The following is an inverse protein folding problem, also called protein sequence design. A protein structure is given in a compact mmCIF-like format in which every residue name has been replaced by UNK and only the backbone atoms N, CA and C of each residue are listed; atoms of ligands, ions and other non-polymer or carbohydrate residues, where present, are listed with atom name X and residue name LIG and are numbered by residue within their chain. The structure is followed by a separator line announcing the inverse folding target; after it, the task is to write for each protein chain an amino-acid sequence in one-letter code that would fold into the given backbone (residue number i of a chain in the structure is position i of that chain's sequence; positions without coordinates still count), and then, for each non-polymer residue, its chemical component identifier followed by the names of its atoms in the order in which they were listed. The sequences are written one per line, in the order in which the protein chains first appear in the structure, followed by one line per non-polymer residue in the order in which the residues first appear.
data_IF_991803744588
#
_entry.id   IF_991803744588
#
_cell.length_a   1.000
_cell.length_b   1.000
_cell.length_c   1.000
_cell.angle_alpha   90.00
_cell.angle_beta   90.00
_cell.angle_gamma   90.00
#
_symmetry.space_group_name_H-M   'P 1'
#
loop_
_entity.id
_entity.type
_entity.pdbx_description
1 polymer ?
#
# COMPACT_ATOMS: atom_id res chain seq x y z
N UNK A 1 22.41 -24.13 5.06
CA UNK A 1 20.80 -23.90 4.57
C UNK A 1 20.17 -22.43 4.83
N UNK A 2 20.48 -21.87 5.50
CA UNK A 2 20.80 -20.16 6.14
C UNK A 2 20.80 -19.62 5.01
N UNK A 3 21.70 -19.25 4.25
CA UNK A 3 22.34 -18.20 3.01
C UNK A 3 20.99 -18.51 2.02
N UNK A 4 20.32 -19.82 1.91
CA UNK A 4 19.21 -19.85 0.73
C UNK A 4 17.80 -19.00 1.28
N UNK A 5 17.70 -19.48 2.94
CA UNK A 5 16.46 -19.12 3.17
C UNK A 5 16.31 -17.32 3.22
N UNK A 6 17.54 -17.22 3.59
CA UNK A 6 18.07 -15.81 4.04
C UNK A 6 17.67 -14.95 2.82
N UNK A 7 18.11 -15.56 1.62
CA UNK A 7 17.58 -15.06 0.12
C UNK A 7 16.47 -14.99 0.02
N UNK A 8 15.98 -16.13 0.49
CA UNK A 8 14.24 -15.73 -0.11
C UNK A 8 13.86 -14.81 0.38
N UNK A 9 13.76 -14.52 2.07
CA UNK A 9 13.08 -13.32 2.75
C UNK A 9 13.55 -12.30 1.98
N UNK A 10 14.76 -12.02 1.93
CA UNK A 10 14.79 -10.43 1.43
C UNK A 10 14.23 -10.13 0.05
N UNK A 11 13.98 -11.16 -0.65
CA UNK A 11 13.06 -11.07 -2.23
C UNK A 11 11.56 -10.26 -1.53
N UNK A 12 11.67 -11.94 -0.60
CA UNK A 12 9.76 -11.14 -0.06
C UNK A 12 9.60 -10.17 0.32
N UNK A 13 10.77 -9.61 1.08
CA UNK A 13 10.61 -8.24 1.63
C UNK A 13 10.67 -6.68 0.15
N UNK A 14 11.31 -7.06 -0.11
CA UNK A 14 11.55 -6.08 -1.50
C UNK A 14 9.88 -6.42 -2.34
N UNK A 15 9.37 -7.27 -2.44
CA UNK A 15 8.62 -7.71 -3.55
C UNK A 15 6.82 -6.94 -2.44
N UNK A 16 7.62 -7.09 -1.26
CA UNK A 16 6.20 -6.50 -0.25
C UNK A 16 6.43 -5.01 0.05
N UNK A 17 7.44 -4.27 -0.34
CA UNK A 17 7.82 -2.72 -0.79
C UNK A 17 7.52 -2.40 -1.77
N UNK A 18 7.15 -2.83 -2.81
CA UNK A 18 7.00 -3.01 -4.46
C UNK A 18 5.34 -2.95 -4.48
N UNK A 19 4.81 -3.19 -3.25
CA UNK A 19 3.44 -3.92 -3.61
C UNK A 19 3.06 -2.43 -3.22
N UNK A 20 3.55 -1.81 -1.75
CA UNK A 20 3.27 -1.26 -0.71
C UNK A 20 3.57 0.49 -1.49
N UNK A 21 4.43 0.22 -2.27
CA UNK A 21 4.91 1.77 -3.19
C UNK A 21 3.60 1.78 -4.03
N UNK A 22 3.14 0.72 -4.94
CA UNK A 22 2.06 0.64 -5.87
C UNK A 22 0.72 1.12 -5.21
N UNK A 23 0.83 0.63 -4.43
CA UNK A 23 -0.78 0.86 -3.49
C UNK A 23 -0.96 2.24 -3.23
N UNK A 24 0.75 2.81 -2.31
CA UNK A 24 0.22 4.14 -2.07
C UNK A 24 0.39 5.08 -3.55
N UNK A 25 0.83 5.20 -4.48
CA UNK A 25 0.47 5.53 -5.78
C UNK A 25 -0.38 5.43 -6.63
N UNK A 26 -1.41 4.36 -6.34
CA UNK A 26 -2.63 4.34 -6.63
C UNK A 26 -3.68 5.38 -5.81
N UNK A 27 -3.39 4.82 -4.71
CA UNK A 27 -4.15 5.92 -3.22
C UNK A 27 -4.30 7.42 -3.90
N UNK A 28 -2.99 8.00 -4.07
CA UNK A 28 -2.64 9.34 -4.37
C UNK A 28 -3.01 9.89 -5.65
N UNK A 29 -3.34 8.43 -6.64
CA UNK A 29 -3.60 8.87 -7.97
C UNK A 29 -5.60 9.06 -7.60
N UNK A 30 -5.89 8.43 -6.81
CA UNK A 30 -7.76 8.93 -6.67
C UNK A 30 -7.74 9.97 -5.81
N UNK A 31 -6.84 10.12 -4.78
CA UNK A 31 -7.13 11.91 -4.12
C UNK A 31 -6.72 12.73 -5.54
N UNK A 32 -6.03 12.43 -6.65
CA UNK A 32 -5.72 13.63 -7.16
C UNK A 32 -7.02 13.97 -8.56
N UNK A 33 -7.86 12.45 -9.14
CA UNK A 33 -9.13 12.14 -9.16
C UNK A 33 -10.10 13.02 -9.20
N UNK A 34 -10.48 12.17 -7.77
CA UNK A 34 -11.34 13.05 -6.79
C UNK A 34 -11.18 14.62 -6.71
N UNK A 35 -9.84 15.18 -6.46
CA UNK A 35 -9.94 16.30 -6.57
C UNK A 35 -9.76 17.17 -8.27
N UNK A 36 -9.62 16.36 -9.20
CA UNK A 36 -10.18 16.98 -10.09
C UNK A 36 -11.96 17.12 -10.48
N UNK A 37 -12.34 16.01 -10.07
CA UNK A 37 -13.75 15.82 -10.40
C UNK A 37 -14.40 16.73 -9.47
N UNK A 38 -13.81 17.61 -8.60
CA UNK A 38 -14.67 18.53 -7.58
C UNK A 38 -14.56 19.53 -7.90
N UNK A 39 -13.06 19.80 -8.82
CA UNK A 39 -12.48 21.39 -8.67
C UNK A 39 -12.97 21.82 -10.24
N UNK A 40 -12.84 20.82 -10.97
CA UNK A 40 -12.90 21.06 -13.00
C UNK A 40 -14.46 20.57 -13.19
N UNK A 41 -14.50 19.67 -12.74
CA UNK A 41 -15.87 18.71 -12.98
C UNK A 41 -16.90 19.31 -12.45
N UNK A 42 -17.05 20.06 -11.34
CA UNK A 42 -17.66 20.54 -10.00
C UNK A 42 -19.35 19.12 -9.93
N UNK A 43 -18.61 18.20 -9.84
CA UNK A 43 -19.42 16.91 -9.06
C UNK A 43 -19.70 17.37 -7.91
N UNK A 44 -20.68 16.96 -7.35
CA UNK A 44 -20.84 17.07 -5.71
C UNK A 44 -20.14 16.12 -5.14
N UNK A 45 -19.40 16.18 -4.20
CA UNK A 45 -18.53 15.53 -2.92
C UNK A 45 -19.49 13.83 -2.24
N UNK A 46 -21.05 14.61 -2.15
CA UNK A 46 -22.17 13.50 -1.73
C UNK A 46 -22.11 12.49 -2.76
N UNK A 47 -22.09 12.77 -4.10
CA UNK A 47 -21.70 11.83 -5.46
C UNK A 47 -20.39 10.80 -5.03
N UNK A 48 -19.39 11.56 -4.69
CA UNK A 48 -18.04 10.66 -4.88
C UNK A 48 -17.76 10.26 -3.99
N UNK A 49 -18.79 10.09 -2.63
CA UNK A 49 -17.71 9.81 -0.91
C UNK A 49 -17.49 8.44 -1.47
N UNK A 50 -17.92 7.69 -1.92
CA UNK A 50 -16.96 6.07 -2.08
C UNK A 50 -15.26 6.09 -2.53
N UNK A 51 -14.99 7.21 -3.63
CA UNK A 51 -14.12 7.71 -3.95
C UNK A 51 -13.46 8.30 -2.93
N UNK A 52 -13.78 9.50 -2.42
CA UNK A 52 -12.86 10.23 -1.57
C UNK A 52 -12.84 9.50 -0.04
N UNK A 53 -13.64 8.91 0.62
CA UNK A 53 -13.49 8.57 1.66
C UNK A 53 -13.15 7.08 1.30
N UNK A 54 -14.17 6.33 1.35
CA UNK A 54 -14.19 4.22 1.15
C UNK A 54 -12.94 3.82 0.29
N UNK A 55 -12.43 4.54 -0.81
CA UNK A 55 -10.91 3.56 -1.55
C UNK A 55 -10.00 3.78 -0.91
N UNK A 56 -9.63 5.93 -0.21
CA UNK A 56 -8.72 5.79 0.44
C UNK A 56 -8.19 4.99 1.88
N UNK A 57 -9.39 4.86 2.57
CA UNK A 57 -9.39 4.15 3.57
C UNK A 57 -9.22 2.53 3.24
N UNK A 58 -10.04 1.77 2.52
CA UNK A 58 -9.20 0.18 1.66
C UNK A 58 -7.88 0.54 1.39
N UNK A 59 -7.05 1.55 0.47
CA UNK A 59 -5.42 1.24 0.93
C UNK A 59 -5.14 1.94 1.86
N UNK A 60 -5.51 2.63 3.19
CA UNK A 60 -5.00 2.47 3.78
C UNK A 60 -4.79 1.33 4.72
N UNK A 61 -6.03 0.26 5.26
CA UNK A 61 -5.76 -0.54 5.61
C UNK A 61 -5.16 -1.81 5.13
N UNK A 62 -4.91 -2.16 3.54
CA UNK A 62 -4.07 -2.22 2.50
C UNK A 62 -2.77 -2.23 3.03
N UNK A 63 -2.42 -0.93 3.13
CA UNK A 63 -0.79 -0.69 3.45
C UNK A 63 -0.44 -1.39 4.87
N UNK A 64 -1.48 -0.90 5.74
CA UNK A 64 -0.96 -1.47 7.29
C UNK A 64 -0.88 -2.65 7.19
N UNK A 65 -1.72 -3.22 6.29
CA UNK A 65 -1.55 -5.33 6.46
C UNK A 65 -0.09 -5.53 5.84
N UNK A 66 0.20 -5.16 4.88
CA UNK A 66 1.34 -4.99 4.17
C UNK A 66 2.54 -4.79 5.05
N UNK A 67 2.53 -3.74 5.92
CA UNK A 67 3.44 -3.00 6.15
C UNK A 67 3.75 -4.38 7.95
N UNK A 68 2.61 -4.45 8.70
CA UNK A 68 2.96 -5.97 9.37
C UNK A 68 3.75 -7.27 8.68
N UNK A 69 3.12 -7.47 7.63
CA UNK A 69 4.25 -8.39 6.90
C UNK A 69 5.33 -8.27 6.38
N UNK A 70 5.92 -7.53 5.72
CA UNK A 70 7.32 -7.05 5.96
C UNK A 70 7.92 -6.54 6.93
N UNK A 71 7.31 -6.36 8.75
CA UNK A 71 8.08 -6.72 9.91
C UNK A 71 8.41 -8.18 10.33
N UNK A 72 7.23 -8.90 10.34
CA UNK A 72 7.42 -9.78 10.42
C UNK A 72 8.58 -10.64 9.41
N UNK A 73 8.55 -10.62 8.14
CA UNK A 73 9.64 -10.69 7.32
C UNK A 73 11.19 -10.51 7.79
N UNK A 74 11.04 -8.89 8.28
CA UNK A 74 12.57 -8.73 8.99
C UNK A 74 12.61 -9.07 10.16
N UNK A 75 11.65 -9.50 11.34
CA UNK A 75 11.90 -10.46 11.93
C UNK A 75 12.35 -11.47 11.85
N UNK A 76 12.33 -12.30 10.90
CA UNK A 76 12.77 -13.76 10.52
C UNK A 76 14.21 -13.79 10.01
N UNK A 77 14.47 -12.79 8.84
CA UNK A 77 15.37 -12.77 9.31
C UNK A 77 16.94 -12.23 9.94
N UNK A 78 16.01 -11.12 10.97
CA UNK A 78 17.15 -11.49 12.30
C UNK A 78 17.33 -12.25 12.76
N UNK A 79 16.21 -12.91 13.30
CA UNK A 79 16.50 -14.35 13.98
C UNK A 79 17.41 -15.72 12.94
N UNK A 80 17.88 -15.46 11.82
CA UNK A 80 18.45 -16.10 10.75
C UNK A 80 20.06 -15.64 10.32
N UNK A 81 19.92 -14.98 11.32
CA UNK A 81 21.40 -14.08 11.46
C UNK A 81 22.48 -13.85 12.87
#
# INVERSE_FOLDING_TARGET
MEKRELTILKIQLDETFKSIMISTLACLLTMMLSNYLHNTVKIPEWSTILIDQVIPWIYALTNIILLIKAIKIKRNMDSLT
#
